data_IF_985910092709
#
_entry.id   IF_985910092709
#
_cell.length_a   1.000
_cell.length_b   1.000
_cell.length_c   1.000
_cell.angle_alpha   90.00
_cell.angle_beta   90.00
_cell.angle_gamma   90.00
#
_symmetry.space_group_name_H-M   'P 1'
#
loop_
_entity.id
_entity.type
_entity.pdbx_description
1 polymer ?
#
# COMPACT_ATOMS: atom_id res chain seq x y z
N UNK A 1 4.31 -5.67 -26.95
CA UNK A 1 4.38 -5.61 -25.86
C UNK A 1 3.75 -4.36 -25.25
N UNK A 2 2.75 -4.10 -24.23
CA UNK A 2 2.17 -3.16 -24.47
C UNK A 2 2.41 -3.25 -22.39
N UNK A 3 3.27 -2.32 -21.91
CA UNK A 3 3.62 -2.33 -20.45
C UNK A 3 2.99 -1.23 -19.77
N UNK A 4 1.82 -1.79 -18.86
CA UNK A 4 0.91 -0.67 -18.40
C UNK A 4 1.51 -0.68 -17.03
N UNK A 5 1.71 0.65 -16.39
CA UNK A 5 2.52 1.25 -14.92
C UNK A 5 0.75 1.55 -14.04
N UNK A 6 1.13 0.41 -12.72
CA UNK A 6 0.55 0.26 -12.29
C UNK A 6 0.60 1.16 -11.18
N UNK A 7 -0.17 2.12 -10.95
CA UNK A 7 -0.32 3.73 -9.94
C UNK A 7 -1.05 3.60 -8.68
N UNK A 8 -0.20 4.16 -7.76
CA UNK A 8 -0.79 3.21 -6.36
C UNK A 8 -1.22 5.06 -5.72
N UNK A 9 -2.20 5.26 -6.12
CA UNK A 9 -2.67 7.07 -5.98
C UNK A 9 -2.93 6.90 -4.26
N UNK A 10 -2.92 5.97 -3.83
CA UNK A 10 -3.73 5.73 -2.10
C UNK A 10 -2.20 5.98 -1.20
N UNK A 11 -1.33 5.21 -2.00
CA UNK A 11 -0.16 5.39 -0.86
C UNK A 11 0.39 6.26 -1.10
N UNK A 12 1.79 6.78 -0.23
CA UNK A 12 2.50 7.98 -0.48
C UNK A 12 4.19 7.64 0.73
N UNK A 13 4.82 8.40 0.21
CA UNK A 13 6.37 7.70 0.93
C UNK A 13 6.45 9.23 2.09
N UNK A 14 6.94 9.31 3.10
CA UNK A 14 6.88 10.22 3.76
C UNK A 14 8.49 10.61 4.07
N UNK A 15 8.64 11.92 4.78
CA UNK A 15 9.65 12.36 5.29
C UNK A 15 10.83 11.27 5.56
N UNK A 16 10.35 10.03 6.17
CA UNK A 16 11.06 9.07 6.75
C UNK A 16 11.18 7.57 6.07
N UNK A 17 11.23 7.84 4.65
CA UNK A 17 11.02 7.05 3.50
C UNK A 17 9.60 5.94 4.60
N UNK A 18 9.06 6.07 5.35
CA UNK A 18 8.32 5.16 5.03
C UNK A 18 6.67 5.13 4.23
N UNK A 19 6.14 4.20 3.45
CA UNK A 19 5.06 4.25 2.99
C UNK A 19 3.72 4.23 4.10
N UNK A 20 3.11 5.65 4.11
CA UNK A 20 2.16 5.86 4.57
C UNK A 20 0.74 5.98 3.40
N UNK A 21 -0.79 5.91 4.26
CA UNK A 21 -1.58 6.44 3.38
C UNK A 21 -1.96 8.07 3.36
N UNK A 22 -1.90 8.37 1.81
CA UNK A 22 -1.93 9.64 1.47
C UNK A 22 -3.55 9.76 2.33
N UNK A 23 -3.17 11.37 2.66
CA UNK A 23 -4.20 12.14 3.62
C UNK A 23 -4.25 11.44 4.96
N UNK A 24 -3.48 11.09 5.77
CA UNK A 24 -3.07 9.83 6.42
C UNK A 24 -1.24 10.15 7.77
N UNK A 25 -1.53 10.79 8.68
CA UNK A 25 -0.28 9.51 9.20
C UNK A 25 -0.03 8.30 9.54
N UNK A 26 -1.08 7.42 9.06
CA UNK A 26 -1.01 5.98 9.22
C UNK A 26 0.05 5.82 8.64
N UNK A 27 0.56 4.01 8.99
CA UNK A 27 1.73 3.62 8.08
C UNK A 27 0.91 2.28 7.64
N UNK A 28 1.13 1.79 6.34
CA UNK A 28 0.69 0.88 5.95
C UNK A 28 1.43 -0.10 6.27
N UNK A 29 2.29 -0.48 6.92
CA UNK A 29 2.79 -1.47 7.66
C UNK A 29 1.54 -2.06 8.49
N UNK A 30 0.97 -0.80 9.42
CA UNK A 30 0.58 -0.90 10.79
C UNK A 30 -1.21 -1.62 10.25
N UNK A 31 -1.62 -1.00 9.01
CA UNK A 31 -2.79 -2.00 8.32
C UNK A 31 -2.44 -3.41 7.57
N UNK A 32 -1.44 -3.17 7.57
CA UNK A 32 -1.22 -5.06 7.27
C UNK A 32 -0.59 -5.76 8.57
N UNK A 33 -0.65 -5.18 9.75
CA UNK A 33 -0.37 -5.88 10.81
C UNK A 33 -2.13 -5.90 11.37
N UNK A 34 -2.60 -5.40 10.80
CA UNK A 34 -4.26 -5.40 11.31
C UNK A 34 -4.87 -6.73 10.39
N UNK A 35 -4.38 -6.27 9.51
CA UNK A 35 -5.00 -7.31 8.35
C UNK A 35 -4.30 -8.97 8.89
N UNK A 36 -2.90 -8.98 9.19
CA UNK A 36 -2.09 -10.44 9.79
C UNK A 36 -2.60 -10.70 10.66
N UNK A 37 -2.88 -9.54 11.65
CA UNK A 37 -3.05 -10.19 13.56
C UNK A 37 -4.80 -10.40 13.13
N UNK A 38 -5.57 -10.06 12.79
CA UNK A 38 -7.22 -9.86 12.96
C UNK A 38 -8.08 -10.41 11.86
N UNK A 39 -7.19 -10.36 10.52
CA UNK A 39 -7.51 -11.25 9.68
C UNK A 39 -8.52 -10.11 8.75
N UNK A 40 -8.45 -8.84 9.17
CA UNK A 40 -9.48 -7.87 8.33
C UNK A 40 -8.73 -7.57 7.23
N UNK A 41 -9.99 -8.00 5.62
CA UNK A 41 -9.97 -7.55 4.56
C UNK A 41 -9.94 -5.75 4.72
N UNK A 42 -10.20 -4.98 3.04
CA UNK A 42 -10.49 -4.08 3.05
C UNK A 42 -11.80 -3.49 3.56
N UNK A 43 -12.32 -4.10 3.30
CA UNK A 43 -13.67 -3.84 4.25
C UNK A 43 -13.88 -3.50 5.80
N UNK A 44 -13.73 -4.33 6.04
CA UNK A 44 -13.34 -4.37 7.93
C UNK A 44 -12.57 -3.54 7.95
N UNK A 45 -11.33 -2.85 7.46
CA UNK A 45 -10.49 -2.00 7.92
C UNK A 45 -11.28 -0.62 7.50
N UNK A 46 -11.92 -0.91 6.87
CA UNK A 46 -12.77 0.80 6.23
C UNK A 46 -13.78 0.79 7.63
N UNK A 47 -14.50 -0.36 8.27
CA UNK A 47 -15.17 -0.38 9.13
C UNK A 47 -14.51 0.45 10.18
N UNK A 48 -13.17 0.06 10.45
CA UNK A 48 -12.36 0.48 11.83
C UNK A 48 -11.80 1.61 11.38
N UNK A 49 -11.43 2.15 10.61
CA UNK A 49 -10.49 3.41 10.34
C UNK A 49 -11.71 3.99 9.05
N UNK A 50 -12.92 4.55 9.10
CA UNK A 50 -13.49 5.36 8.43
C UNK A 50 -13.31 6.39 7.86
N UNK A 51 -12.62 7.46 8.56
CA UNK A 51 -12.14 8.10 8.38
C UNK A 51 -11.06 8.65 7.23
N UNK A 52 -10.90 6.95 6.80
CA UNK A 52 -9.53 7.22 6.02
C UNK A 52 -10.10 6.70 4.58
N UNK A 53 -10.96 7.31 3.68
CA UNK A 53 -11.15 6.85 2.51
C UNK A 53 -10.28 5.63 1.60
N UNK A 54 -9.48 6.09 1.70
CA UNK A 54 -7.83 5.05 1.32
C UNK A 54 -7.53 4.11 1.74
N UNK A 55 -7.88 3.71 2.78
CA UNK A 55 -7.54 2.53 3.74
C UNK A 55 -8.08 0.79 3.49
N UNK A 56 -9.12 1.04 3.15
CA UNK A 56 -9.53 -0.47 2.05
C UNK A 56 -9.07 -0.72 0.71
N UNK A 57 -9.25 1.11 -0.09
CA UNK A 57 -8.39 1.09 -1.38
C UNK A 57 -6.60 0.64 -1.26
N UNK A 58 -6.43 1.19 -0.42
CA UNK A 58 -4.62 0.48 0.19
C UNK A 58 -4.10 -0.70 0.24
N UNK A 59 -5.30 -1.67 1.09
CA UNK A 59 -5.30 -2.91 1.27
C UNK A 59 -5.35 -3.60 -0.10
N UNK A 60 -6.05 -3.49 -0.92
CA UNK A 60 -6.79 -4.37 -1.99
C UNK A 60 -5.60 -3.78 -3.29
N UNK A 61 -4.78 -2.59 -3.16
CA UNK A 61 -3.81 -2.56 -4.31
C UNK A 61 -2.66 -3.13 -3.39
N UNK A 62 -2.27 -3.48 -2.38
CA UNK A 62 -1.47 -3.72 -1.54
C UNK A 62 -1.38 -5.64 -2.29
N UNK A 63 -2.96 -6.26 -1.78
CA UNK A 63 -3.24 -7.62 -1.93
C UNK A 63 -2.75 -7.79 -3.56
N UNK A 64 -3.47 -7.36 -4.18
CA UNK A 64 -3.19 -7.27 -5.79
C UNK A 64 -2.11 -7.26 -6.22
N UNK A 65 -0.57 -6.56 -5.46
CA UNK A 65 0.70 -6.40 -6.00
C UNK A 65 1.03 -7.80 -5.22
N UNK A 66 0.62 -8.44 -4.19
CA UNK A 66 1.09 -9.58 -3.66
C UNK A 66 1.00 -10.40 -4.15
N UNK A 67 -0.78 -11.19 -5.09
CA UNK A 67 -0.98 -11.67 -5.77
C UNK A 67 0.06 -12.14 -7.26
N UNK A 68 0.11 -10.36 -7.93
CA UNK A 68 0.86 -10.74 -9.23
C UNK A 68 2.33 -11.08 -8.99
N UNK A 69 3.00 -10.40 -7.91
CA UNK A 69 4.38 -10.48 -7.57
C UNK A 69 4.79 -11.90 -6.71
N UNK A 70 4.04 -13.00 -6.71
CA UNK A 70 4.69 -14.41 -5.51
C UNK A 70 4.78 -13.77 -4.86
N UNK A 71 4.54 -12.20 -3.91
CA UNK A 71 5.23 -12.43 -2.76
C UNK A 71 4.92 -12.87 -1.42
N UNK A 72 5.31 -13.90 -0.98
CA UNK A 72 5.05 -15.03 0.37
C UNK A 72 5.05 -13.51 1.10
N UNK A 73 5.19 -12.63 1.63
CA UNK A 73 5.38 -11.89 2.84
C UNK A 73 4.76 -10.41 2.14
N UNK A 74 3.79 -9.55 3.03
CA UNK A 74 3.38 -8.72 2.65
C UNK A 74 4.51 -7.82 3.34
N UNK A 75 5.04 -7.48 4.02
CA UNK A 75 6.06 -6.64 4.47
C UNK A 75 6.76 -6.67 3.65
N UNK A 76 7.39 -7.14 2.92
CA UNK A 76 8.42 -6.98 1.60
C UNK A 76 7.36 -6.61 0.80
N UNK A 77 6.46 -6.52 0.44
CA UNK A 77 5.28 -5.96 -0.19
C UNK A 77 5.41 -4.13 -0.26
N UNK A 78 5.55 -3.94 0.96
CA UNK A 78 5.38 -2.81 1.43
C UNK A 78 6.77 -1.73 1.23
N UNK A 79 8.06 -2.63 1.61
CA UNK A 79 9.49 -1.99 1.14
C UNK A 79 9.29 -1.75 -0.70
N UNK A 80 8.70 -3.20 -1.35
CA UNK A 80 8.80 -3.26 -2.73
C UNK A 80 8.00 -2.15 -3.24
N UNK A 81 6.41 -1.73 -2.58
CA UNK A 81 5.82 -0.25 -2.98
C UNK A 81 6.68 0.56 -2.81
N UNK A 82 6.97 0.94 -1.95
CA UNK A 82 8.00 2.06 -1.85
C UNK A 82 8.96 2.32 -2.47
N UNK A 83 9.66 1.34 -3.28
CA UNK A 83 10.87 1.75 -3.93
C UNK A 83 10.50 1.55 -5.45
N UNK A 84 9.29 0.97 -5.27
CA UNK A 84 8.80 1.59 -7.07
C UNK A 84 8.05 2.79 -7.12
N UNK A 85 7.41 3.24 -6.13
CA UNK A 85 6.81 4.51 -6.42
C UNK A 85 8.07 5.84 -5.95
N UNK A 86 9.55 5.57 -5.97
CA UNK A 86 10.78 6.59 -5.73
C UNK A 86 11.03 6.49 -7.02
N UNK A 87 11.20 5.32 -8.04
CA UNK A 87 11.74 4.93 -9.13
C UNK A 87 10.95 5.27 -10.48
N UNK A 88 9.12 5.28 -9.85
CA UNK A 88 8.43 6.28 -10.88
C UNK A 88 8.54 7.71 -10.59
N UNK A 89 8.43 8.31 -9.41
CA UNK A 89 9.20 9.52 -9.13
C UNK A 89 10.16 10.27 -9.58
N UNK A 90 11.13 9.29 -10.38
CA UNK A 90 12.58 9.55 -10.52
C UNK A 90 12.73 9.59 -12.43
N UNK A 91 11.57 8.85 -12.77
CA UNK A 91 11.47 8.89 -14.30
C UNK A 91 10.68 10.10 -14.78
N UNK A 92 10.34 11.22 -13.79
CA UNK A 92 9.82 12.42 -14.43
C UNK A 92 10.33 13.94 -14.27
N UNK A 93 11.92 13.71 -13.70
CA UNK A 93 12.63 14.76 -14.01
C UNK A 93 13.57 14.13 -15.09
#
# INVERSE_FOLDING_TARGET
>A
MVEVAIHYPHLSINAEEKAIIKGANLKVSELITFHLAYGWGAEELFLHFPYLSSVGECIKDIELVAKVGNLENLQNTVTFLGRLQKESNFQRL
#
